data_IF_675352597663
#
_entry.id   IF_675352597663
#
_cell.length_a   1.000
_cell.length_b   1.000
_cell.length_c   1.000
_cell.angle_alpha   90.00
_cell.angle_beta   90.00
_cell.angle_gamma   90.00
#
_symmetry.space_group_name_H-M   'P 1'
#
loop_
_entity.id
_entity.type
_entity.pdbx_description
1 polymer ?
#
# COMPACT_ATOMS: atom_id res chain seq x y z
N UNK A 1 2.95 -0.31 -11.67
CA UNK A 1 1.54 0.36 -10.71
C UNK A 1 1.51 1.05 -9.88
N UNK A 2 0.79 2.33 -9.28
CA UNK A 2 1.21 2.42 -7.55
C UNK A 2 -0.41 2.78 -7.23
N UNK A 3 -0.44 1.17 -6.71
CA UNK A 3 -1.65 0.72 -5.78
C UNK A 3 -2.14 0.82 -4.69
N UNK A 4 -3.58 0.57 -4.33
CA UNK A 4 -3.91 0.62 -2.71
C UNK A 4 -5.60 -0.38 -2.74
N UNK A 5 -5.23 -1.16 -2.23
CA UNK A 5 -6.33 -1.71 -1.72
C UNK A 5 -7.82 -0.83 -1.30
N UNK A 6 -8.38 -1.19 -2.07
CA UNK A 6 -10.60 -0.14 -1.85
C UNK A 6 -10.92 -1.20 -0.75
N UNK A 7 -10.80 -0.40 0.13
CA UNK A 7 -11.37 -1.45 1.79
C UNK A 7 -12.94 -2.02 1.76
N UNK A 8 -13.41 -2.00 0.54
CA UNK A 8 -14.89 -1.98 -0.05
C UNK A 8 -15.86 -0.62 0.48
N UNK A 9 -16.80 -0.43 0.00
CA UNK A 9 -17.88 0.50 0.10
C UNK A 9 -17.75 1.57 0.84
N UNK A 10 -17.48 2.81 0.57
CA UNK A 10 -17.43 3.89 1.58
C UNK A 10 -18.05 3.41 2.61
N UNK A 11 -19.26 2.74 2.88
CA UNK A 11 -19.59 2.21 4.03
C UNK A 11 -20.44 0.68 4.18
N UNK A 12 -20.72 0.20 5.14
CA UNK A 12 -21.21 -1.27 5.02
C UNK A 12 -22.38 -1.01 5.33
N UNK A 13 -23.22 0.25 5.41
CA UNK A 13 -24.42 0.62 5.44
C UNK A 13 -24.35 1.14 3.83
N UNK A 14 -24.95 0.21 2.79
CA UNK A 14 -25.02 0.72 1.50
C UNK A 14 -26.22 2.24 1.13
N UNK A 15 -27.21 2.04 2.27
CA UNK A 15 -28.01 3.37 1.73
C UNK A 15 -27.08 4.61 2.38
N UNK A 16 -26.03 4.93 2.69
CA UNK A 16 -24.78 5.74 3.40
C UNK A 16 -24.10 6.20 1.73
N UNK A 17 -23.84 4.83 1.48
CA UNK A 17 -23.05 5.12 0.22
C UNK A 17 -23.86 6.24 -1.06
N UNK A 18 -23.27 6.77 -1.60
CA UNK A 18 -23.56 8.24 -2.69
C UNK A 18 -22.68 8.61 -4.13
N UNK A 19 -22.62 8.84 -4.54
CA UNK A 19 -22.03 8.97 -5.96
C UNK A 19 -21.04 10.53 -5.53
N UNK A 20 -21.49 11.38 -4.81
CA UNK A 20 -20.88 12.44 -4.26
C UNK A 20 -19.54 11.83 -3.24
N UNK A 21 -20.18 10.62 -2.69
CA UNK A 21 -19.13 10.22 -1.17
C UNK A 21 -18.37 9.32 -2.30
N UNK A 22 -18.21 8.50 -3.40
CA UNK A 22 -17.62 7.76 -4.10
C UNK A 22 -16.52 8.84 -4.53
N UNK A 23 -17.05 9.96 -5.26
CA UNK A 23 -16.12 11.03 -5.69
C UNK A 23 -15.02 11.53 -4.94
N UNK A 24 -15.88 11.97 -3.48
CA UNK A 24 -14.55 12.32 -2.99
C UNK A 24 -13.82 11.30 -2.69
N UNK A 25 -13.54 9.80 -2.57
CA UNK A 25 -12.83 9.41 -2.48
C UNK A 25 -11.65 9.09 -3.07
N UNK A 26 -12.09 9.08 -4.43
CA UNK A 26 -11.66 8.89 -5.56
C UNK A 26 -10.51 9.45 -6.21
N UNK A 27 -10.93 11.03 -5.98
CA UNK A 27 -10.63 12.43 -6.07
C UNK A 27 -8.91 12.47 -5.14
N UNK A 28 -9.42 12.07 -3.73
CA UNK A 28 -7.99 12.17 -2.87
C UNK A 28 -6.98 10.42 -3.16
N UNK A 29 -7.42 9.94 -4.27
CA UNK A 29 -6.62 8.40 -4.38
C UNK A 29 -5.69 9.38 -5.51
N UNK A 30 -6.56 10.02 -6.22
CA UNK A 30 -5.74 10.89 -7.59
C UNK A 30 -4.97 11.89 -6.89
N UNK A 31 -5.24 12.50 -5.68
CA UNK A 31 -4.37 13.56 -5.04
C UNK A 31 -3.53 12.79 -4.58
N UNK A 32 -3.86 11.57 -3.86
CA UNK A 32 -2.05 10.66 -3.20
C UNK A 32 -1.30 9.98 -4.40
N UNK A 33 -1.82 10.75 -5.57
CA UNK A 33 -0.28 9.54 -7.12
C UNK A 33 -1.02 8.53 -6.94
N UNK A 34 -2.12 7.69 -6.42
CA UNK A 34 -3.10 6.42 -6.85
C UNK A 34 -3.00 6.35 -8.13
N UNK A 35 -2.87 5.42 -9.02
CA UNK A 35 -3.25 5.34 -10.57
C UNK A 35 -3.89 3.83 -10.74
N UNK A 36 -3.57 2.84 -9.70
CA UNK A 36 -4.40 1.86 -9.55
C UNK A 36 -5.31 1.29 -8.44
N UNK A 37 -6.60 1.12 -8.35
CA UNK A 37 -7.71 0.54 -7.32
C UNK A 37 -7.36 -1.00 -7.36
N UNK A 38 -6.66 -1.81 -6.20
CA UNK A 38 -7.47 -2.97 -5.87
C UNK A 38 -8.91 -3.46 -5.14
N UNK A 39 -9.94 -3.78 -5.72
CA UNK A 39 -10.87 -4.10 -5.16
C UNK A 39 -10.70 -5.38 -5.02
N UNK A 40 -10.72 -6.16 -3.04
CA UNK A 40 -10.32 -7.44 -2.40
C UNK A 40 -11.62 -8.35 -2.12
N UNK A 41 -11.43 -10.10 -2.33
CA UNK A 41 -12.57 -10.55 -2.32
C UNK A 41 -13.66 -10.54 -1.12
N UNK A 42 -13.19 -9.68 -0.26
CA UNK A 42 -13.92 -9.66 0.69
C UNK A 42 -15.23 -8.87 0.73
N UNK A 43 -15.36 -8.21 -0.25
CA UNK A 43 -16.05 -7.27 -0.49
C UNK A 43 -17.19 -7.34 -1.74
N UNK A 44 -18.71 -7.30 -2.51
CA UNK A 44 -19.60 -7.71 -3.58
C UNK A 44 -18.64 -6.64 -4.43
N UNK A 45 -18.49 -7.13 -5.74
CA UNK A 45 -17.97 -6.08 -6.37
C UNK A 45 -18.95 -5.09 -6.54
N UNK A 46 -17.60 -3.66 -6.86
CA UNK A 46 -18.50 -2.20 -6.88
C UNK A 46 -19.89 -1.89 -7.62
N UNK A 47 -20.19 -0.47 -7.18
CA UNK A 47 -20.88 0.26 -7.92
C UNK A 47 -20.86 0.57 -9.71
N UNK A 48 -21.73 0.51 -10.69
CA UNK A 48 -21.41 1.03 -12.04
C UNK A 48 -20.47 2.65 -11.35
N UNK A 49 -21.02 3.60 -10.68
CA UNK A 49 -20.58 4.89 -10.66
C UNK A 49 -19.26 4.47 -9.81
N UNK A 50 -18.71 3.70 -9.25
CA UNK A 50 -17.49 3.94 -8.89
C UNK A 50 -16.23 3.63 -10.27
N UNK A 51 -16.99 2.46 -10.88
CA UNK A 51 -16.08 2.45 -12.18
C UNK A 51 -16.19 3.70 -12.99
N UNK A 52 -17.51 4.35 -13.08
CA UNK A 52 -17.53 5.75 -14.31
C UNK A 52 -16.93 6.37 -13.36
N UNK A 53 -16.33 6.86 -12.26
CA UNK A 53 -15.69 7.96 -11.53
C UNK A 53 -14.19 7.38 -12.06
N UNK A 54 -13.94 6.00 -11.85
CA UNK A 54 -12.34 5.52 -11.63
C UNK A 54 -12.17 6.00 -13.80
N UNK A 55 -13.08 5.35 -14.67
CA UNK A 55 -12.98 5.80 -16.03
C UNK A 55 -12.63 7.10 -16.32
N UNK A 56 -13.25 8.11 -15.62
CA UNK A 56 -13.05 10.32 -15.54
C UNK A 56 -11.73 10.42 -15.27
N UNK A 57 -11.59 9.84 -14.21
CA UNK A 57 -9.87 10.14 -13.85
C UNK A 57 -8.80 9.69 -13.45
N UNK A 58 -8.73 8.53 -14.31
CA UNK A 58 -8.05 7.90 -14.89
C UNK A 58 -7.43 6.83 -14.15
N UNK A 59 -8.04 6.02 -13.32
CA UNK A 59 -7.56 5.28 -12.58
C UNK A 59 -8.00 4.03 -13.03
N UNK A 60 -7.10 2.65 -12.60
CA UNK A 60 -7.11 1.17 -13.12
C UNK A 60 -8.01 1.07 -12.03
N UNK A 61 -8.57 -0.54 -11.82
CA UNK A 61 -9.53 -1.23 -10.95
C UNK A 61 -8.63 -2.47 -11.25
N UNK A 62 -8.47 -3.62 -10.30
CA UNK A 62 -8.67 -4.72 -10.31
C UNK A 62 -9.75 -5.24 -9.48
N UNK A 63 -10.09 -5.93 -9.95
CA UNK A 63 -11.47 -6.38 -9.71
C UNK A 63 -11.57 -7.97 -8.99
N UNK A 64 -11.46 -8.09 -7.62
CA UNK A 64 -11.41 -9.57 -7.50
C UNK A 64 -13.05 -9.62 -7.42
N UNK A 65 -13.52 -10.76 -7.48
CA UNK A 65 -14.65 -12.03 -6.83
C UNK A 65 -14.28 -12.00 -5.52
N UNK A 66 -16.31 -11.93 -4.95
CA UNK A 66 -16.12 -11.92 -3.69
C UNK A 66 -16.53 -14.03 -3.04
N UNK A 67 -14.88 -14.09 -3.15
CA UNK A 67 -14.26 -14.97 -2.99
C UNK A 67 -13.30 -15.35 -1.87
N UNK A 68 -13.58 -15.44 -0.79
CA UNK A 68 -12.30 -14.91 0.23
C UNK A 68 -12.22 -16.02 1.63
N UNK A 69 -10.55 -15.97 1.79
CA UNK A 69 -10.69 -17.11 2.99
C UNK A 69 -11.01 -18.39 3.17
N UNK A 70 -11.52 -18.85 2.66
CA UNK A 70 -12.72 -20.18 2.89
C UNK A 70 -12.38 -21.39 1.81
N UNK A 71 -12.99 -22.32 2.64
CA UNK A 71 -12.99 -23.39 1.77
C UNK A 71 -14.07 -23.50 0.67
N UNK A 72 -14.28 -23.62 -0.27
CA UNK A 72 -15.32 -23.25 -1.47
C UNK A 72 -16.04 -24.74 -1.52
N UNK A 73 -17.42 -24.69 -1.93
CA UNK A 73 -18.15 -25.94 -2.13
C UNK A 73 -17.69 -26.27 -3.68
N UNK A 74 -17.78 -27.29 -4.81
CA UNK A 74 -17.50 -27.72 -5.88
C UNK A 74 -18.80 -28.30 -6.31
N UNK A 75 -19.39 -28.39 -5.62
CA UNK A 75 -21.11 -29.51 -6.08
C UNK A 75 -21.87 -28.84 -7.19
N UNK A 76 -22.43 -29.67 -8.59
CA UNK A 76 -22.74 -28.56 -9.39
C UNK A 76 -24.03 -27.39 -8.70
N UNK A 77 -24.81 -27.66 -7.76
CA UNK A 77 -25.88 -26.36 -7.57
C UNK A 77 -25.49 -25.61 -6.80
N UNK A 78 -23.57 -25.55 -6.21
CA UNK A 78 -22.74 -24.32 -5.86
C UNK A 78 -22.43 -23.86 -7.10
N UNK A 79 -21.62 -24.22 -8.07
CA UNK A 79 -21.58 -24.59 -9.07
C UNK A 79 -22.22 -23.41 -10.47
N UNK A 80 -23.49 -23.61 -10.52
CA UNK A 80 -24.43 -22.92 -11.03
C UNK A 80 -24.66 -21.70 -10.77
N UNK A 81 -24.42 -21.51 -9.55
CA UNK A 81 -24.64 -20.15 -8.61
C UNK A 81 -23.71 -19.29 -8.65
N UNK A 82 -22.34 -19.58 -8.72
CA UNK A 82 -20.94 -19.04 -8.72
C UNK A 82 -20.90 -18.25 -10.49
N UNK A 83 -21.69 -19.49 -11.32
CA UNK A 83 -21.31 -19.25 -12.92
C UNK A 83 -22.44 -17.88 -13.41
N UNK A 84 -23.43 -17.76 -12.43
CA UNK A 84 -24.60 -16.77 -12.80
C UNK A 84 -23.73 -15.35 -12.15
N UNK A 85 -23.30 -15.66 -11.10
CA UNK A 85 -22.80 -14.64 -10.07
C UNK A 85 -21.50 -13.78 -11.17
N UNK A 86 -20.85 -14.54 -11.41
CA UNK A 86 -19.51 -14.49 -12.29
C UNK A 86 -20.00 -13.66 -13.71
N UNK A 87 -20.56 -14.22 -14.68
CA UNK A 87 -21.60 -14.09 -15.66
C UNK A 87 -22.34 -12.51 -15.43
N UNK A 88 -22.90 -12.37 -14.18
CA UNK A 88 -23.49 -11.25 -14.18
C UNK A 88 -22.47 -10.15 -13.69
N UNK A 89 -21.73 -10.38 -12.74
CA UNK A 89 -20.67 -9.01 -12.96
C UNK A 89 -19.91 -9.15 -13.68
N UNK A 90 -19.42 -9.68 -14.70
CA UNK A 90 -18.27 -9.36 -15.83
C UNK A 90 -19.06 -8.48 -17.03
N UNK A 91 -20.18 -9.20 -17.40
CA UNK A 91 -21.29 -8.77 -18.24
C UNK A 91 -21.34 -7.07 -17.76
N UNK A 92 -21.58 -6.06 -15.92
CA UNK A 92 -21.94 -5.10 -16.26
C UNK A 92 -20.39 -4.12 -16.03
N UNK A 93 -19.33 -5.17 -16.19
CA UNK A 93 -18.02 -4.20 -15.74
C UNK A 93 -16.75 -4.38 -16.79
N UNK A 94 -16.98 -5.50 -17.72
CA UNK A 94 -15.68 -5.38 -18.98
C UNK A 94 -16.49 -4.37 -19.77
N UNK A 95 -17.60 -3.40 -19.83
CA UNK A 95 -16.83 -2.07 -20.56
C UNK A 95 -16.19 -1.11 -20.05
N UNK A 96 -16.02 -1.14 -18.68
CA UNK A 96 -15.25 0.28 -18.26
C UNK A 96 -13.67 -0.03 -18.59
N UNK A 97 -13.32 0.84 -19.12
CA UNK A 97 -11.72 0.84 -19.54
C UNK A 97 -10.84 0.83 -18.22
N UNK A 98 -11.14 1.27 -17.32
CA UNK A 98 -10.90 1.27 -15.92
C UNK A 98 -10.52 -0.25 -15.63
N UNK A 99 -11.29 -1.72 -15.91
CA UNK A 99 -11.05 -2.23 -15.21
C UNK A 99 -10.35 -3.36 -15.76
N UNK A 100 -8.69 -3.73 -15.88
CA UNK A 100 -7.85 -3.98 -16.30
C UNK A 100 -7.47 -5.45 -15.78
N UNK A 101 -7.96 -5.85 -14.77
CA UNK A 101 -7.42 -7.45 -14.06
C UNK A 101 -8.73 -7.87 -13.67
N UNK A 102 -9.63 -8.96 -13.99
CA UNK A 102 -10.53 -9.93 -12.90
C UNK A 102 -9.08 -10.96 -12.07
N UNK A 103 -9.53 -10.85 -10.97
CA UNK A 103 -8.96 -11.88 -9.92
C UNK A 103 -10.21 -12.54 -9.13
N UNK A 104 -9.70 -13.84 -8.94
CA UNK A 104 -10.75 -14.99 -8.56
C UNK A 104 -10.63 -15.55 -7.28
N UNK A 105 -10.15 -15.17 -6.49
CA UNK A 105 -10.66 -14.93 -4.97
C UNK A 105 -8.95 -14.80 -4.33
N UNK A 106 -9.65 -13.99 -2.43
CA UNK A 106 -9.21 -13.52 -1.86
C UNK A 106 -8.09 -14.23 -0.80
N UNK A 107 -6.97 -14.61 -0.71
CA UNK A 107 -6.16 -15.25 0.51
C UNK A 107 -6.81 -17.18 0.43
N UNK A 108 -7.63 -17.00 -0.69
CA UNK A 108 -7.64 -18.66 -0.97
C UNK A 108 -6.97 -19.77 -1.11
N UNK A 109 -5.63 -19.46 -1.22
CA UNK A 109 -4.41 -20.17 -1.30
C UNK A 109 -3.69 -20.02 -0.26
N UNK A 110 -4.08 -19.51 1.07
CA UNK A 110 -3.02 -18.68 2.24
C UNK A 110 -3.04 -20.02 3.54
N UNK A 111 -3.77 -21.23 3.17
CA UNK A 111 -3.79 -22.35 4.50
C UNK A 111 -3.51 -23.40 3.42
N UNK A 112 -3.03 -24.44 4.28
CA UNK A 112 -3.05 -25.87 3.40
C UNK A 112 -4.56 -26.19 3.16
N UNK A 113 -5.85 -26.22 4.36
CA UNK A 113 -6.67 -26.76 3.84
C UNK A 113 -7.58 -25.83 2.59
N UNK A 114 -6.76 -24.46 2.38
CA UNK A 114 -7.43 -24.00 1.48
C UNK A 114 -7.02 -24.44 -0.08
N UNK A 115 -5.91 -25.00 0.24
CA UNK A 115 -4.80 -25.25 -1.62
C UNK A 115 -5.37 -26.71 -1.12
N UNK A 116 -5.97 -27.99 -0.31
CA UNK A 116 -6.52 -28.76 -0.75
C UNK A 116 -8.17 -28.75 -0.79
N UNK A 117 -8.57 -28.23 -0.39
CA UNK A 117 -10.33 -28.19 -0.54
C UNK A 117 -10.92 -28.25 -1.89
N UNK A 118 -10.28 -28.16 -3.00
CA UNK A 118 -10.56 -27.26 -4.02
C UNK A 118 -10.96 -26.39 -4.91
N UNK A 119 -10.29 -25.30 -4.10
CA UNK A 119 -10.37 -24.03 -4.51
C UNK A 119 -9.83 -23.38 -5.74
N UNK A 120 -9.14 -24.33 -5.90
CA UNK A 120 -7.53 -24.59 -7.29
C UNK A 120 -8.89 -24.72 -8.47
N UNK A 121 -9.55 -25.64 -8.62
CA UNK A 121 -10.09 -25.95 -9.69
C UNK A 121 -11.49 -24.87 -9.77
N UNK A 122 -12.10 -24.84 -8.56
CA UNK A 122 -13.09 -23.65 -8.42
C UNK A 122 -12.49 -22.05 -9.40
N UNK A 123 -11.40 -21.39 -8.99
CA UNK A 123 -10.75 -20.29 -9.25
C UNK A 123 -10.23 -20.61 -10.96
N UNK A 124 -9.94 -21.46 -11.26
CA UNK A 124 -9.32 -22.30 -12.45
C UNK A 124 -10.90 -22.06 -13.36
N UNK A 125 -11.87 -22.83 -13.22
CA UNK A 125 -12.79 -22.00 -13.26
C UNK A 125 -13.29 -20.94 -13.73
N UNK A 126 -13.51 -20.38 -12.59
CA UNK A 126 -14.67 -19.04 -12.64
C UNK A 126 -13.42 -17.98 -13.93
N UNK A 127 -12.08 -18.47 -13.81
CA UNK A 127 -11.26 -17.77 -15.03
C UNK A 127 -12.16 -18.32 -16.33
N UNK A 128 -11.90 -19.30 -16.52
CA UNK A 128 -13.00 -19.81 -17.83
C UNK A 128 -14.09 -19.35 -18.21
N UNK A 129 -14.96 -19.47 -17.48
CA UNK A 129 -16.38 -18.65 -17.28
C UNK A 129 -15.86 -17.00 -17.90
N UNK A 130 -15.19 -16.40 -17.16
CA UNK A 130 -14.69 -14.89 -16.98
C UNK A 130 -13.87 -14.98 -18.76
N UNK A 131 -13.35 -15.68 -19.36
CA UNK A 131 -12.91 -15.86 -20.23
C UNK A 131 -13.64 -15.96 -21.56
N UNK A 132 -14.63 -16.31 -21.34
CA UNK A 132 -16.25 -16.73 -22.40
C UNK A 132 -16.45 -15.53 -22.46
N UNK A 133 -16.17 -14.30 -21.72
CA UNK A 133 -16.68 -13.06 -21.80
C UNK A 133 -16.27 -11.47 -22.17
N UNK A 134 -14.85 -11.51 -21.59
CA UNK A 134 -14.06 -10.63 -21.96
C UNK A 134 -12.34 -11.47 -22.05
N UNK A 135 -11.88 -10.18 -22.71
CA UNK A 135 -9.82 -10.54 -22.84
C UNK A 135 -9.73 -10.09 -21.89
N UNK A 136 -10.40 -9.10 -20.96
CA UNK A 136 -9.56 -8.68 -19.94
C UNK A 136 -8.23 -9.75 -18.84
N UNK A 137 -7.62 -9.38 -18.98
CA UNK A 137 -6.83 -10.64 -17.61
C UNK A 137 -6.99 -10.83 -16.22
N UNK A 138 -6.82 -12.05 -16.58
CA UNK A 138 -7.49 -13.15 -15.07
C UNK A 138 -6.22 -13.80 -13.94
N UNK A 139 -6.06 -13.51 -12.88
CA UNK A 139 -5.40 -14.65 -11.96
C UNK A 139 -6.17 -15.11 -10.88
N UNK A 140 -5.83 -16.59 -10.66
CA UNK A 140 -6.41 -16.86 -9.59
C UNK A 140 -6.90 -16.70 -8.29
N UNK A 141 -6.20 -16.06 -7.65
CA UNK A 141 -5.58 -15.61 -6.41
C UNK A 141 -4.91 -14.40 -5.96
N UNK A 142 -5.11 -13.73 -5.12
CA UNK A 142 -4.55 -13.10 -3.80
C UNK A 142 -4.21 -12.99 -2.50
N UNK A 143 -3.31 -14.13 -2.22
CA UNK A 143 -1.40 -14.20 -2.71
C UNK A 143 -2.16 -15.31 -3.64
N UNK A 144 -1.12 -15.40 -4.78
CA UNK A 144 -1.04 -16.61 -5.67
C UNK A 144 0.15 -17.31 -5.21
N UNK A 145 1.21 -16.89 -4.69
CA UNK A 145 2.54 -17.46 -4.34
C UNK A 145 2.73 -17.41 -2.61
N UNK A 146 1.45 -17.50 -1.76
CA UNK A 146 1.59 -18.12 -0.68
C UNK A 146 2.51 -19.14 -0.61
N UNK A 147 3.38 -19.37 0.99
CA UNK A 147 3.88 -20.48 1.26
C UNK A 147 3.38 -21.86 1.13
N UNK A 148 2.17 -21.88 1.16
CA UNK A 148 1.40 -23.24 1.33
C UNK A 148 1.23 -23.57 -0.14
N UNK A 149 0.70 -22.27 -1.01
CA UNK A 149 0.38 -22.64 -2.30
C UNK A 149 2.30 -23.50 -2.99
N UNK A 150 2.78 -22.51 -3.10
CA UNK A 150 4.37 -22.94 -3.15
C UNK A 150 4.39 -24.27 -2.75
N UNK A 151 4.74 -25.11 -1.54
CA UNK A 151 4.38 -26.21 -1.24
C UNK A 151 4.60 -26.87 -1.63
N UNK A 152 2.76 -27.27 -1.61
CA UNK A 152 2.00 -28.19 -2.65
C UNK A 152 2.07 -27.77 -4.75
N UNK A 153 3.24 -27.06 -4.35
CA UNK A 153 3.40 -27.12 -6.00
C UNK A 153 2.27 -26.13 -7.02
N UNK A 154 1.12 -25.38 -6.51
CA UNK A 154 0.49 -24.90 -7.12
C UNK A 154 0.77 -23.21 -7.78
N UNK A 155 1.88 -22.69 -6.96
CA UNK A 155 2.82 -21.56 -7.76
C UNK A 155 4.12 -21.79 -7.47
N UNK A 156 4.81 -21.00 -8.08
CA UNK A 156 6.37 -21.03 -8.05
C UNK A 156 6.68 -19.24 -7.15
N UNK A 157 7.75 -18.78 -6.70
CA UNK A 157 8.24 -17.17 -7.41
C UNK A 157 8.48 -16.88 -8.42
N UNK A 158 9.23 -17.01 -9.00
CA UNK A 158 9.67 -17.28 -10.62
C UNK A 158 8.42 -16.96 -11.33
N UNK A 159 7.31 -17.18 -11.13
CA UNK A 159 6.17 -16.79 -12.23
C UNK A 159 5.84 -15.24 -12.12
N UNK A 160 5.89 -14.62 -13.55
CA UNK A 160 5.39 -13.53 -14.01
C UNK A 160 4.27 -13.10 -13.51
N UNK A 161 3.11 -13.97 -12.48
CA UNK A 161 2.50 -13.76 -11.31
C UNK A 161 2.11 -14.04 -10.41
N UNK A 162 3.78 -14.66 -9.97
CA UNK A 162 3.78 -14.16 -8.30
C UNK A 162 3.73 -13.03 -8.13
N UNK A 163 2.71 -13.28 -6.71
CA UNK A 163 2.33 -12.44 -5.58
C UNK A 163 2.06 -12.43 -4.08
N UNK A 164 2.60 -11.94 -3.16
CA UNK A 164 2.30 -12.11 -1.87
C UNK A 164 2.03 -11.00 -1.21
N UNK A 165 0.96 -10.93 -0.06
CA UNK A 165 0.88 -10.08 1.10
C UNK A 165 1.76 -9.84 2.73
N UNK A 166 2.25 -8.85 2.60
CA UNK A 166 3.37 -8.45 3.65
C UNK A 166 2.63 -7.61 4.63
N UNK A 167 2.09 -8.03 5.91
CA UNK A 167 1.86 -6.69 6.90
C UNK A 167 3.32 -7.10 8.14
N UNK A 168 3.19 -5.48 8.04
CA UNK A 168 4.23 -4.98 9.03
C UNK A 168 3.36 -5.37 10.20
N UNK A 169 3.77 -6.41 11.07
CA UNK A 169 2.95 -6.44 12.43
C UNK A 169 3.76 -5.55 13.54
N UNK A 170 4.24 -4.83 13.80
CA UNK A 170 5.45 -4.59 14.72
C UNK A 170 6.48 -5.26 15.21
N UNK A 171 6.90 -6.09 14.87
CA UNK A 171 7.50 -7.54 15.36
C UNK A 171 8.97 -7.23 14.64
N UNK A 172 9.21 -6.89 13.13
CA UNK A 172 10.39 -6.76 12.50
C UNK A 172 11.04 -5.62 12.03
N UNK A 173 11.94 -5.28 12.00
CA UNK A 173 12.46 -4.36 11.58
C UNK A 173 12.51 -3.72 9.99
N UNK A 174 12.06 -3.01 9.24
CA UNK A 174 11.22 -2.49 8.14
C UNK A 174 12.75 -2.76 7.06
N UNK A 175 13.74 -2.12 7.63
CA UNK A 175 15.18 -3.02 6.79
C UNK A 175 15.90 -4.32 6.91
N UNK A 176 15.21 -5.01 7.73
CA UNK A 176 15.50 -6.73 7.45
C UNK A 176 14.22 -7.10 6.47
N UNK A 177 13.07 -6.68 6.42
CA UNK A 177 11.79 -7.28 6.52
C UNK A 177 11.96 -7.17 4.68
N UNK A 178 11.57 -5.84 4.25
CA UNK A 178 11.70 -5.48 3.24
C UNK A 178 12.51 -5.85 1.95
N UNK A 179 13.65 -5.71 2.03
CA UNK A 179 14.91 -5.85 0.89
C UNK A 179 14.81 -7.56 0.67
N UNK A 180 14.38 -8.22 1.57
CA UNK A 180 14.49 -10.02 1.23
C UNK A 180 13.23 -10.44 0.38
N UNK A 181 12.06 -10.05 -0.10
CA UNK A 181 10.70 -10.11 -0.71
C UNK A 181 11.28 -9.91 -1.93
N UNK A 182 10.96 -10.72 -2.95
CA UNK A 182 11.25 -10.75 -4.27
C UNK A 182 9.76 -11.34 -5.02
N UNK A 183 9.07 -10.41 -5.35
CA UNK A 183 7.80 -10.77 -5.98
C UNK A 183 7.66 -9.43 -6.64
N UNK A 184 7.05 -10.08 -8.53
CA UNK A 184 6.61 -8.96 -9.07
C UNK A 184 5.62 -8.31 -9.01
N UNK A 185 4.67 -8.48 -8.15
CA UNK A 185 3.49 -7.53 -7.59
C UNK A 185 3.33 -7.64 -5.52
N UNK A 186 3.22 -6.77 -5.71
CA UNK A 186 2.69 -6.74 -4.40
C UNK A 186 1.16 -6.00 -3.97
N UNK A 187 0.56 -7.04 -4.02
CA UNK A 187 -0.87 -6.56 -3.95
C UNK A 187 -1.38 -6.04 -2.38
N UNK A 188 -0.48 -6.44 -1.14
CA UNK A 188 -0.80 -5.72 -0.23
C UNK A 188 0.66 -5.69 0.37
N UNK A 189 0.52 -4.21 1.33
CA UNK A 189 1.52 -4.74 2.27
C UNK A 189 0.63 -3.61 3.28
N UNK A 190 1.06 -3.33 4.24
CA UNK A 190 0.38 -2.35 5.39
C UNK A 190 1.27 -2.16 6.74
N UNK A 191 1.16 -1.12 7.42
CA UNK A 191 1.02 -1.20 8.85
C UNK A 191 -0.03 -0.61 9.54
N UNK A 192 -0.47 -0.67 11.38
CA UNK A 192 -1.77 -0.35 11.13
C UNK A 192 -1.70 1.12 11.81
N UNK A 193 -2.40 1.94 12.29
CA UNK A 193 -2.62 3.11 12.78
C UNK A 193 -3.87 3.81 13.44
N UNK A 194 -3.93 4.78 14.31
CA UNK A 194 -4.84 4.90 14.94
C UNK A 194 -5.51 5.95 14.25
N UNK A 195 -7.37 6.05 14.14
CA UNK A 195 -7.91 7.68 13.09
C UNK A 195 -7.39 8.76 14.10
N UNK A 196 -7.38 10.01 13.75
CA UNK A 196 -7.38 11.11 14.02
C UNK A 196 -8.39 11.17 15.41
N UNK A 197 -8.41 12.09 16.74
CA UNK A 197 -8.90 11.93 17.81
C UNK A 197 -10.19 12.49 17.61
N UNK A 198 -10.59 13.42 16.90
CA UNK A 198 -12.23 13.77 16.19
C UNK A 198 -12.74 12.84 16.16
N UNK A 199 -12.46 12.04 14.73
CA UNK A 199 -12.66 10.93 14.57
C UNK A 199 -12.93 9.74 15.88
N UNK A 200 -11.95 9.46 16.63
CA UNK A 200 -11.72 7.78 17.76
C UNK A 200 -13.36 8.61 18.86
N UNK A 201 -13.73 10.02 19.10
CA UNK A 201 -14.24 10.19 19.91
C UNK A 201 -15.90 10.35 19.07
N UNK A 202 -16.10 9.78 18.29
CA UNK A 202 -17.32 9.69 17.53
C UNK A 202 -17.86 7.81 17.27
N UNK A 203 -16.85 7.19 18.05
CA UNK A 203 -16.99 5.46 18.30
C UNK A 203 -16.27 5.33 19.40
N UNK A 204 -15.29 5.95 20.26
CA UNK A 204 -15.03 5.24 21.50
C UNK A 204 -15.75 6.00 22.45
N UNK A 205 -16.13 5.54 23.76
CA UNK A 205 -16.83 6.17 25.07
C UNK A 205 -15.38 6.81 25.13
N UNK A 206 -16.17 7.73 26.14
CA UNK A 206 -14.74 9.24 26.96
C UNK A 206 -13.99 8.61 27.82
N UNK A 207 -14.52 7.82 28.23
CA UNK A 207 -13.72 6.69 29.59
C UNK A 207 -13.02 5.76 28.93
N UNK A 208 -13.35 5.69 27.88
CA UNK A 208 -12.12 4.44 27.42
C UNK A 208 -11.43 4.85 26.35
N UNK A 209 -11.49 6.12 25.93
CA UNK A 209 -10.65 7.07 25.31
C UNK A 209 -8.75 6.73 25.47
N UNK A 210 -8.74 7.29 26.57
CA UNK A 210 -8.16 7.03 27.25
C UNK A 210 -7.45 7.18 29.07
N UNK A 211 -7.11 6.14 29.66
CA UNK A 211 -6.00 4.82 28.98
C UNK A 211 -7.34 4.18 28.12
N UNK A 212 -6.28 3.26 27.04
CA UNK A 212 -7.35 3.04 25.78
C UNK A 212 -8.38 1.46 26.55
N UNK A 213 -9.46 2.01 26.53
CA UNK A 213 -9.99 0.78 27.26
C UNK A 213 -10.83 -0.57 26.23
N UNK A 214 -11.59 -1.24 26.35
CA UNK A 214 -12.06 -2.61 25.57
C UNK A 214 -12.68 -2.24 24.28
N UNK A 215 -13.42 -0.93 24.31
CA UNK A 215 -13.65 -0.46 22.71
C UNK A 215 -12.33 -0.15 21.66
N UNK A 216 -11.44 -0.45 21.74
CA UNK A 216 -10.34 -0.33 20.79
C UNK A 216 -10.37 -1.25 20.46
N UNK A 217 -10.47 -2.27 20.93
CA UNK A 217 -10.29 -4.07 21.05
C UNK A 217 -11.48 -4.50 19.52
N UNK A 218 -12.55 -3.82 20.11
CA UNK A 218 -13.97 -3.77 19.40
C UNK A 218 -13.90 -3.32 18.00
N UNK A 219 -13.44 -2.51 17.78
CA UNK A 219 -13.19 -1.51 16.50
C UNK A 219 -11.81 -1.38 16.16
N UNK A 220 -11.24 -3.28 16.49
CA UNK A 220 -10.35 -3.87 15.78
C UNK A 220 -8.91 -3.56 15.54
N UNK A 221 -8.27 -2.75 17.31
CA UNK A 221 -7.23 -2.12 17.49
C UNK A 221 -6.08 -3.64 18.34
N UNK A 222 -5.12 -3.81 17.48
CA UNK A 222 -4.66 -4.40 17.96
C UNK A 222 -3.48 -3.43 18.81
N UNK A 223 -3.44 -3.70 20.26
CA UNK A 223 -2.84 -2.42 20.84
C UNK A 223 -0.82 -2.77 20.98
N UNK A 224 -0.78 -4.00 21.19
CA UNK A 224 0.27 -4.50 20.95
C UNK A 224 1.21 -3.98 19.54
N UNK A 225 0.37 -4.48 18.39
CA UNK A 225 1.02 -4.09 17.01
C UNK A 225 1.27 -2.61 17.16
N UNK A 226 0.34 -1.58 17.46
CA UNK A 226 0.41 -0.15 17.35
C UNK A 226 1.31 0.42 18.37
N UNK A 227 1.61 -0.20 19.35
CA UNK A 227 3.26 0.01 20.34
C UNK A 227 4.32 -0.80 19.59
N UNK A 228 4.76 -1.77 18.90
CA UNK A 228 5.50 -2.05 18.78
C UNK A 228 6.09 -1.28 17.72
N UNK A 229 5.00 -0.92 16.45
CA UNK A 229 5.65 -0.04 15.59
C UNK A 229 6.00 1.21 15.82
N UNK A 230 5.53 1.52 17.02
CA UNK A 230 5.80 3.40 17.64
C UNK A 230 7.35 2.95 17.86
N UNK A 231 7.70 1.87 18.40
CA UNK A 231 9.28 1.42 19.18
C UNK A 231 9.91 0.90 18.06
N UNK A 232 9.27 1.06 16.67
CA UNK A 232 10.18 0.55 15.43
C UNK A 232 11.04 1.87 15.03
N UNK A 233 10.13 2.69 15.24
CA UNK A 233 10.18 3.72 14.53
C UNK A 233 10.92 5.12 15.51
N UNK A 234 10.52 4.86 16.28
CA UNK A 234 10.83 6.02 17.39
C UNK A 234 11.79 5.64 18.69
N UNK A 235 12.07 3.81 19.30
CA UNK A 235 12.75 3.85 20.13
C UNK A 235 12.09 3.60 21.20
N UNK A 236 10.69 4.16 21.58
CA UNK A 236 9.73 3.50 22.71
C UNK A 236 8.39 3.91 22.19
N UNK A 237 7.44 3.37 22.91
CA UNK A 237 5.97 2.85 22.53
C UNK A 237 5.31 4.15 22.74
N UNK A 238 5.66 5.38 22.98
CA UNK A 238 4.75 7.03 22.57
C UNK A 238 2.99 6.66 23.65
N UNK A 239 3.11 5.92 25.00
CA UNK A 239 2.02 6.11 25.61
C UNK A 239 1.66 7.36 26.46
N UNK A 240 2.44 8.46 26.67
CA UNK A 240 2.43 9.20 27.34
C UNK A 240 0.69 9.84 27.06
N UNK A 241 0.47 10.32 26.22
CA UNK A 241 -0.75 11.00 26.20
C UNK A 241 -1.65 10.18 24.95
N UNK A 242 -2.71 10.14 24.84
CA UNK A 242 -3.53 9.92 23.43
C UNK A 242 -3.24 10.89 22.53
N UNK A 243 -3.05 11.74 22.47
CA UNK A 243 -2.60 13.07 21.02
C UNK A 243 -0.90 12.47 20.70
N UNK A 244 -0.04 11.78 21.63
CA UNK A 244 1.56 11.78 21.38
C UNK A 244 0.90 10.22 20.76
N UNK A 245 0.56 9.25 21.17
CA UNK A 245 -0.02 7.95 20.83
C UNK A 245 -0.77 7.87 19.46
N UNK A 246 -1.81 8.81 19.53
CA UNK A 246 -2.81 8.54 17.92
C UNK A 246 -1.36 9.41 16.78
N UNK A 247 -0.51 10.29 17.03
CA UNK A 247 0.20 10.89 15.90
C UNK A 247 1.18 9.96 16.01
N UNK A 248 2.18 9.26 16.79
CA UNK A 248 3.16 8.66 16.65
C UNK A 248 2.50 7.08 15.86
N UNK A 249 1.61 6.83 16.00
CA UNK A 249 0.99 5.62 15.29
C UNK A 249 1.22 5.97 13.81
N UNK A 250 0.23 6.98 13.71
CA UNK A 250 -0.17 7.31 11.70
C UNK A 250 1.71 7.79 11.82
N UNK A 251 2.34 8.42 12.40
CA UNK A 251 4.01 8.68 11.31
C UNK A 251 4.48 7.47 11.21
N UNK A 252 4.04 6.32 12.57
CA UNK A 252 4.90 5.00 12.09
C UNK A 252 3.87 4.30 10.79
N UNK A 253 3.03 4.40 10.62
CA UNK A 253 2.32 3.73 9.37
C UNK A 253 3.42 4.31 8.28
N UNK A 254 3.06 6.01 8.40
CA UNK A 254 3.81 6.30 6.81
C UNK A 254 4.82 5.86 6.70
N UNK A 255 5.51 6.00 7.64
CA UNK A 255 7.66 5.65 7.95
C UNK A 255 7.57 4.25 7.28
N UNK A 256 6.93 3.38 7.98
CA UNK A 256 6.49 1.70 6.83
C UNK A 256 6.20 1.62 5.30
N UNK A 257 4.91 2.82 5.26
CA UNK A 257 4.52 2.68 3.58
C UNK A 257 5.79 3.45 3.19
N UNK A 258 5.97 4.43 3.62
CA UNK A 258 7.20 5.09 2.62
C UNK A 258 8.93 4.33 2.32
N UNK A 259 8.87 3.55 3.28
CA UNK A 259 10.02 2.92 3.49
C UNK A 259 9.40 1.54 2.56
N UNK A 260 8.47 1.00 2.10
CA UNK A 260 8.26 -0.49 1.34
C UNK A 260 8.03 0.20 0.09
N UNK A 261 6.92 1.43 -0.10
CA UNK A 261 7.03 1.85 -1.04
C UNK A 261 8.31 1.96 -2.27
N UNK A 262 8.48 2.84 -1.42
CA UNK A 262 9.74 3.34 -2.66
C UNK A 262 10.89 2.27 -2.92
N UNK A 263 11.17 1.40 -1.71
CA UNK A 263 12.01 0.08 -2.02
C UNK A 263 11.85 -0.75 -3.07
N UNK A 264 10.11 -0.79 -3.67
CA UNK A 264 9.62 -1.73 -4.24
C UNK A 264 9.82 -1.43 -5.52
N UNK A 265 9.45 0.36 -5.02
CA UNK A 265 9.66 1.22 -6.70
C UNK A 265 10.88 0.94 -6.99
N UNK A 266 11.99 1.48 -6.77
CA UNK A 266 13.15 1.26 -6.99
C UNK A 266 13.25 0.19 -7.71
N UNK A 267 13.18 -1.19 -7.54
CA UNK A 267 13.16 -2.55 -8.18
C UNK A 267 12.61 -2.47 -10.03
N UNK A 268 12.35 -1.57 -10.29
CA UNK A 268 11.98 -1.21 -11.67
C UNK A 268 12.81 -2.09 -12.54
N UNK A 269 12.56 -2.75 -13.90
CA UNK A 269 11.63 -3.35 -14.51
C UNK A 269 10.58 -4.47 -13.20
N UNK A 270 11.61 -5.14 -12.49
CA UNK A 270 11.02 -6.40 -11.76
C UNK A 270 9.68 -6.31 -10.94
N UNK A 271 9.82 -5.44 -10.21
CA UNK A 271 8.53 -4.98 -9.58
C UNK A 271 7.36 -3.89 -10.56
N UNK A 272 6.35 -4.69 -10.85
CA UNK A 272 5.54 -3.82 -11.83
C UNK A 272 4.30 -3.14 -11.02
N UNK A 273 4.22 -3.48 -9.93
CA UNK A 273 2.81 -2.76 -9.12
C UNK A 273 3.55 -3.42 -7.12
N UNK A 274 2.90 -2.07 -6.68
CA UNK A 274 2.62 -2.42 -5.40
C UNK A 274 1.37 -1.21 -4.72
N UNK A 275 0.81 -2.18 -3.46
CA UNK A 275 -0.41 -1.99 -3.61
C UNK A 275 -0.48 -1.59 -1.92
N UNK A 276 -0.74 -0.34 -1.37
CA UNK A 276 -0.97 -0.11 0.00
C UNK A 276 -2.24 -0.67 0.36
N UNK A 277 -2.36 -1.36 1.61
CA UNK A 277 -3.47 -1.95 2.03
C UNK A 277 -3.93 -1.42 3.26
N UNK A 278 -5.12 -0.60 3.69
CA UNK A 278 -6.06 -0.30 3.18
C UNK A 278 -5.91 1.04 2.40
N UNK A 279 -6.74 1.70 1.45
CA UNK A 279 -6.94 2.88 0.99
C UNK A 279 -8.13 3.41 1.98
N UNK A 280 -9.21 3.02 2.17
CA UNK A 280 -9.97 3.46 3.46
C UNK A 280 -10.75 2.39 3.48
N UNK A 281 -11.51 2.19 4.61
CA UNK A 281 -12.55 1.57 5.35
C UNK A 281 -13.77 1.95 5.37
N UNK A 282 -14.77 0.37 5.48
CA UNK A 282 -16.30 0.84 5.30
C UNK A 282 -17.17 0.41 6.87
N UNK A 283 -16.17 0.82 7.83
CA UNK A 283 -16.70 0.80 9.01
C UNK A 283 -15.68 1.91 10.22
N UNK A 284 -16.23 2.36 11.05
CA UNK A 284 -14.88 2.60 12.07
C UNK A 284 -14.11 1.69 12.29
N UNK A 285 -12.96 1.58 12.15
CA UNK A 285 -11.82 0.67 12.85
C UNK A 285 -10.58 1.50 13.06
N UNK A 286 -9.60 0.67 13.70
CA UNK A 286 -8.67 1.34 14.32
C UNK A 286 -7.75 0.33 13.71
N UNK A 287 -7.28 0.39 12.20
CA UNK A 287 -6.09 -0.72 11.89
C UNK A 287 -5.67 0.47 10.29
N UNK A 288 -5.38 -0.38 9.21
CA UNK A 288 -4.21 -0.10 8.04
C UNK A 288 -5.20 0.67 7.51
N UNK A 289 -5.99 1.47 7.51
CA UNK A 289 -6.81 2.25 6.37
C UNK A 289 -5.23 4.10 6.61
N UNK A 290 -5.87 4.26 5.36
CA UNK A 290 -4.97 6.13 5.53
C UNK A 290 -5.84 7.01 5.53
N UNK A 291 -7.09 6.75 4.91
CA UNK A 291 -8.33 7.45 5.39
C UNK A 291 -9.54 6.89 6.03
N UNK A 292 -9.75 7.28 7.42
CA UNK A 292 -10.46 6.64 8.09
C UNK A 292 -12.41 7.36 7.64
N UNK A 293 -13.03 5.86 8.04
CA UNK A 293 -14.38 6.21 8.10
C UNK A 293 -15.29 7.52 7.66
N UNK A 294 -14.45 8.46 8.63
CA UNK A 294 -15.44 9.81 8.23
C UNK A 294 -14.70 10.42 7.26
N UNK A 295 -13.64 10.24 6.91
CA UNK A 295 -13.30 10.67 5.21
C UNK A 295 -12.11 11.85 5.69
N UNK A 296 -11.40 11.35 7.29
CA UNK A 296 -10.16 12.31 7.47
C UNK A 296 -9.26 11.67 7.08
N UNK A 297 -8.44 12.17 6.38
CA UNK A 297 -6.99 11.61 5.99
C UNK A 297 -6.32 11.44 7.53
N UNK A 298 -5.17 10.22 7.35
CA UNK A 298 -4.21 10.30 9.10
C UNK A 298 -2.65 10.63 8.12
N UNK A 299 -2.08 11.24 8.93
CA UNK A 299 -0.42 11.69 8.36
C UNK A 299 0.21 10.79 7.51
N UNK A 300 -0.26 9.47 7.55
CA UNK A 300 0.62 8.35 6.51
C UNK A 300 0.05 8.99 5.21
N UNK A 301 -1.54 9.35 5.17
CA UNK A 301 -1.57 9.68 3.52
C UNK A 301 -0.69 10.87 3.46
N UNK A 302 -0.08 11.37 3.55
CA UNK A 302 1.02 12.20 2.99
C UNK A 302 2.79 11.76 2.51
N UNK A 303 2.92 10.75 3.69
CA UNK A 303 3.97 9.72 3.16
C UNK A 303 3.46 9.01 1.82
N UNK A 304 2.41 8.74 1.24
CA UNK A 304 2.23 7.85 -0.16
C UNK A 304 1.78 8.52 -0.36
N UNK A 305 1.15 9.64 -0.81
CA UNK A 305 1.16 10.83 -1.95
C UNK A 305 2.62 10.88 -2.14
N UNK A 306 3.54 11.44 -1.41
CA UNK A 306 5.01 11.74 -1.31
C UNK A 306 5.51 10.83 -2.18
N UNK A 307 5.71 9.12 -1.45
CA UNK A 307 6.28 8.22 -1.94
C UNK A 307 6.05 6.88 -3.39
N UNK A 308 4.23 8.25 -3.85
CA UNK A 308 3.98 7.69 -5.56
C UNK A 308 4.06 9.07 -6.35
N UNK A 309 4.69 9.69 -6.02
CA UNK A 309 4.86 11.06 -7.34
C UNK A 309 5.36 10.06 -8.53
N UNK A 310 5.11 10.37 -9.40
CA UNK A 310 5.46 9.90 -10.63
C UNK A 310 7.11 10.10 -11.11
N UNK A 311 7.84 10.82 -10.60
CA UNK A 311 9.09 11.43 -10.46
C UNK A 311 9.36 11.61 -9.39
N UNK A 312 10.14 10.84 -8.78
CA UNK A 312 10.56 10.48 -7.47
C UNK A 312 12.17 11.05 -7.15
N UNK A 313 12.84 11.58 -6.36
CA UNK A 313 13.88 11.47 -5.63
C UNK A 313 14.21 10.00 -4.28
N UNK A 314 14.72 9.09 -4.56
CA UNK A 314 14.36 8.21 -3.54
C UNK A 314 15.99 8.14 -3.01
N UNK A 315 15.99 7.40 -1.80
CA UNK A 315 17.40 7.00 -0.88
C UNK A 315 16.94 5.41 -0.23
N UNK A 316 18.17 5.10 -1.07
CA UNK A 316 18.47 3.84 -0.24
C UNK A 316 18.99 3.23 0.98
N UNK A 317 18.97 3.03 1.88
CA UNK A 317 19.78 3.30 3.17
C UNK A 317 19.47 1.64 3.70
N UNK A 318 20.20 0.90 4.46
CA UNK A 318 20.52 -0.29 4.96
C UNK A 318 19.80 -0.18 6.35
N UNK A 319 19.79 1.17 6.75
CA UNK A 319 19.26 1.06 8.42
C UNK A 319 18.86 2.74 8.84
N UNK A 320 18.49 2.71 9.50
CA UNK A 320 17.43 3.96 10.13
C UNK A 320 18.66 4.66 11.24
N UNK A 321 19.19 3.75 12.00
CA UNK A 321 19.58 4.31 13.46
C UNK A 321 21.52 4.07 12.92
N UNK A 322 21.47 5.37 13.51
CA UNK A 322 23.18 5.80 13.59
C UNK A 322 23.44 6.34 14.58
N UNK A 323 25.02 5.94 15.01
CA UNK A 323 25.39 6.61 16.22
C UNK A 323 26.47 7.81 15.70
N UNK A 324 26.78 8.97 16.64
CA UNK A 324 27.25 10.07 16.31
C UNK A 324 29.31 9.39 16.10
N UNK A 325 29.40 10.35 15.21
CA UNK A 325 30.69 9.75 14.51
C UNK A 325 30.65 8.78 13.35
N UNK A 326 29.46 7.90 13.14
CA UNK A 326 29.56 6.92 12.09
C UNK A 326 29.14 7.61 11.26
N UNK A 327 29.92 6.53 9.47
CA UNK A 327 29.54 6.94 8.41
C UNK A 327 28.60 6.46 8.20
N UNK A 328 28.00 7.89 7.61
CA UNK A 328 26.34 7.33 6.94
C UNK A 328 26.33 6.77 5.76
N UNK A 329 25.56 5.96 5.20
CA UNK A 329 26.07 5.22 3.79
C UNK A 329 24.38 5.13 3.32
N UNK A 330 24.38 5.73 2.09
CA UNK A 330 23.05 5.36 0.85
C UNK A 330 22.99 5.91 -0.48
N UNK A 331 22.44 4.75 -0.89
CA UNK A 331 22.04 5.12 -2.38
C UNK A 331 21.18 5.29 -3.12
N UNK A 332 21.29 6.98 -4.13
CA UNK A 332 20.39 7.76 -4.58
C UNK A 332 20.10 7.06 -5.72
N UNK A 333 18.70 7.21 -5.50
CA UNK A 333 17.74 6.82 -7.41
C UNK A 333 16.73 7.56 -7.58
N UNK A 334 16.19 7.96 -9.00
CA UNK A 334 15.53 9.02 -9.86
C UNK A 334 14.88 7.56 -10.32
N UNK A 335 13.27 7.47 -9.75
CA UNK A 335 12.39 6.52 -10.24
C UNK A 335 11.05 7.64 -11.10
N UNK A 336 11.14 7.37 -12.39
CA UNK A 336 10.12 8.00 -13.44
C UNK A 336 9.18 6.85 -14.00
N UNK A 337 7.92 7.71 -13.39
CA UNK A 337 6.56 6.29 -14.10
C UNK A 337 6.26 6.98 -15.49
N UNK A 338 6.90 8.53 -15.62
CA UNK A 338 6.48 8.88 -17.14
C UNK A 338 6.69 8.49 -18.53
N UNK A 339 6.43 8.41 -19.11
CA UNK A 339 6.88 8.04 -20.60
C UNK A 339 7.49 9.28 -21.35
N UNK A 340 8.13 9.51 -20.75
CA UNK A 340 9.47 10.69 -21.05
C UNK A 340 10.41 11.05 -20.46
N UNK A 341 11.48 11.26 -21.26
CA UNK A 341 12.92 11.25 -20.72
C UNK A 341 13.11 12.63 -19.91
N UNK A 342 14.21 12.38 -19.09
CA UNK A 342 14.67 13.66 -18.23
C UNK A 342 16.50 13.53 -18.64
N UNK A 343 17.12 14.30 -19.75
CA UNK A 343 18.35 14.30 -19.85
C UNK A 343 19.31 14.62 -19.05
N UNK A 344 18.97 15.67 -18.12
CA UNK A 344 19.15 16.55 -17.52
C UNK A 344 18.78 17.10 -16.18
N UNK A 345 18.56 16.83 -14.78
CA UNK A 345 17.75 17.03 -13.56
C UNK A 345 18.92 17.71 -12.94
N UNK A 346 19.05 18.71 -11.78
CA UNK A 346 19.40 18.85 -11.02
C UNK A 346 18.79 17.62 -9.74
N UNK A 347 19.54 16.95 -9.39
CA UNK A 347 19.62 16.25 -8.33
C UNK A 347 20.16 17.08 -6.71
N UNK A 348 19.57 17.22 -5.39
CA UNK A 348 19.73 17.69 -4.47
C UNK A 348 19.98 17.21 -3.05
N UNK A 349 20.29 16.73 -2.59
CA UNK A 349 20.64 16.10 -1.07
C UNK A 349 20.89 16.54 -0.14
N UNK A 350 20.01 17.06 0.81
CA UNK A 350 20.55 17.82 1.91
C UNK A 350 20.05 17.12 3.40
N UNK A 351 21.08 17.15 4.14
CA UNK A 351 21.01 16.58 5.69
C UNK A 351 20.96 17.49 6.78
N UNK A 352 19.60 18.18 7.54
CA UNK A 352 19.77 18.37 8.71
C UNK A 352 19.64 18.14 9.43
N UNK A 353 20.10 18.80 10.98
CA UNK A 353 19.92 18.59 12.32
C UNK A 353 18.32 18.52 12.63
N UNK A 354 18.26 18.37 13.89
CA UNK A 354 16.48 18.87 14.54
C UNK A 354 16.30 20.18 14.29
N UNK A 355 17.97 21.30 14.42
CA UNK A 355 17.73 22.48 14.54
C UNK A 355 17.53 23.25 13.14
N UNK A 356 17.35 22.11 12.19
CA UNK A 356 17.59 22.87 10.61
C UNK A 356 18.87 22.78 10.28
N UNK A 357 19.82 22.87 11.05
CA UNK A 357 21.33 23.31 10.47
C UNK A 357 21.58 22.21 9.48
N UNK A 358 22.59 22.44 8.72
CA UNK A 358 22.60 21.93 7.17
C UNK A 358 24.12 20.97 8.04
N UNK A 359 24.25 19.65 7.97
CA UNK A 359 24.91 18.73 7.96
C UNK A 359 25.86 18.20 7.28
N UNK A 360 24.97 17.96 6.01
CA UNK A 360 25.19 17.44 4.42
C UNK A 360 24.40 18.18 3.46
N UNK A 361 25.17 18.51 2.20
CA UNK A 361 24.40 18.25 1.18
C UNK A 361 25.62 17.95 0.19
N UNK A 362 24.33 17.18 -0.96
CA UNK A 362 25.28 16.94 -2.43
C UNK A 362 24.26 17.73 -3.61
N UNK A 363 24.80 18.24 -4.49
CA UNK A 363 24.34 18.37 -6.28
C UNK A 363 25.38 18.17 -7.07
N UNK A 364 24.08 17.73 -8.08
CA UNK A 364 24.68 17.06 -9.59
C UNK A 364 23.60 17.01 -10.36
N UNK A 365 24.48 16.68 -11.41
CA UNK A 365 23.09 16.94 -12.90
C UNK A 365 22.95 14.96 -12.94
N UNK A 366 21.85 14.76 -13.10
CA UNK A 366 20.91 13.86 -13.29
C UNK A 366 20.24 13.21 -14.24
N UNK A 367 20.14 12.12 -14.78
CA UNK A 367 18.87 11.90 -16.06
C UNK A 367 18.65 10.52 -15.69
N UNK A 368 17.33 10.28 -16.03
CA UNK A 368 16.21 9.26 -15.84
C UNK A 368 15.41 9.05 -17.36
N UNK A 369 15.67 7.34 -17.82
CA UNK A 369 15.01 7.14 -18.84
C UNK A 369 13.33 6.87 -18.39
N UNK A 370 12.62 7.22 -19.82
CA UNK A 370 11.06 6.86 -19.21
C UNK A 370 10.70 5.48 -18.71
N UNK A 371 9.90 5.40 -17.90
CA UNK A 371 9.38 4.40 -17.71
C UNK A 371 10.44 3.46 -16.69
N UNK A 372 11.12 4.18 -15.87
CA UNK A 372 12.56 3.39 -15.51
C UNK A 372 13.02 4.09 -14.08
N UNK A 373 13.81 3.13 -13.38
CA UNK A 373 14.23 3.76 -12.13
C UNK A 373 15.99 3.55 -11.91
N UNK A 374 16.54 4.46 -11.74
CA UNK A 374 18.31 4.79 -12.30
C UNK A 374 18.93 4.99 -10.97
N UNK A 375 19.90 4.24 -10.85
CA UNK A 375 20.44 4.60 -9.30
C UNK A 375 21.92 5.23 -9.81
N UNK A 376 22.41 5.92 -8.77
CA UNK A 376 23.35 6.37 -8.39
C UNK A 376 24.51 6.06 -7.57
N UNK A 377 26.02 7.46 -7.46
CA UNK A 377 26.74 6.79 -6.92
C UNK A 377 26.06 6.98 -5.26
N UNK A 378 26.81 6.24 -4.59
CA UNK A 378 26.69 6.19 -3.15
C UNK A 378 26.97 7.20 -2.41
N UNK A 379 25.86 7.86 -1.49
CA UNK A 379 25.90 9.10 -0.79
C UNK A 379 27.16 8.37 0.50
N UNK A 380 27.97 9.34 0.80
CA UNK A 380 29.07 8.77 1.93
C UNK A 380 29.34 10.19 2.78
N UNK A 381 29.09 10.19 4.19
CA UNK A 381 29.49 11.14 4.81
C UNK A 381 29.60 10.58 6.52
N UNK A 382 30.23 11.27 7.19
CA UNK A 382 30.68 11.19 8.54
C UNK A 382 29.50 12.07 9.20
N UNK A 383 28.84 11.45 10.25
CA UNK A 383 28.18 12.16 11.00
C UNK A 383 28.81 12.39 11.89
N UNK A 384 28.17 13.93 12.13
CA UNK A 384 28.86 14.69 13.44
C UNK A 384 29.34 14.18 14.90
N UNK A 385 29.90 14.35 15.64
CA UNK A 385 30.05 13.75 17.11
C UNK A 385 28.83 14.14 18.32
N UNK A 386 28.57 15.27 17.82
CA UNK A 386 27.61 16.16 18.46
C UNK A 386 26.33 16.02 17.89
N UNK A 387 25.98 15.08 16.74
CA UNK A 387 24.70 14.88 16.33
C UNK A 387 23.75 14.80 17.46
N UNK A 388 22.26 14.88 17.01
CA UNK A 388 21.05 15.23 17.99
C UNK A 388 20.55 14.28 17.95
N UNK A 389 19.37 13.88 18.49
CA UNK A 389 18.84 12.60 18.82
C UNK A 389 17.74 12.17 17.28
N UNK A 390 17.65 12.83 15.93
CA UNK A 390 16.90 12.36 14.69
C UNK A 390 17.74 13.76 13.71
N UNK A 391 17.70 13.83 12.31
CA UNK A 391 18.52 14.43 11.03
C UNK A 391 17.37 13.45 10.18
N UNK A 392 17.41 15.08 9.22
CA UNK A 392 16.17 14.59 8.39
C UNK A 392 16.73 14.90 6.77
N UNK A 393 16.25 14.16 6.18
CA UNK A 393 17.52 13.94 4.76
C UNK A 393 16.38 14.05 3.66
N UNK A 394 16.25 15.73 3.02
CA UNK A 394 15.51 16.22 2.21
C UNK A 394 15.96 16.01 0.47
N UNK A 395 15.45 15.74 -0.28
CA UNK A 395 15.77 15.36 -1.99
C UNK A 395 15.11 16.05 -2.40
N UNK A 396 15.51 16.95 -3.58
CA UNK A 396 14.85 17.45 -4.40
C UNK A 396 15.30 17.44 -5.83
N UNK A 397 14.85 16.72 -7.38
CA UNK A 397 14.55 17.18 -8.47
C UNK A 397 13.88 18.44 -9.21
N UNK A 398 14.96 19.25 -9.56
CA UNK A 398 14.93 20.53 -10.74
C UNK A 398 15.24 20.46 -12.03
N UNK A 399 14.03 21.20 -13.06
CA UNK A 399 14.73 21.32 -14.36
C UNK A 399 14.56 23.17 -14.25
N UNK A 400 15.83 23.41 -13.94
CA UNK A 400 16.51 24.46 -14.11
C UNK A 400 15.90 25.41 -12.53
N UNK A 401 15.17 26.30 -12.31
CA UNK A 401 14.92 27.16 -11.31
C UNK A 401 13.53 26.39 -10.90
N UNK A 402 13.00 25.46 -11.76
CA UNK A 402 11.81 24.35 -11.10
C UNK A 402 12.15 23.49 -10.55
N UNK A 403 11.37 23.34 -9.41
CA UNK A 403 11.74 22.21 -8.40
C UNK A 403 10.25 21.00 -9.08
N UNK A 404 10.80 20.17 -9.56
CA UNK A 404 9.87 18.82 -10.35
C UNK A 404 9.29 17.83 -9.26
N UNK A 405 10.05 17.95 -8.32
CA UNK A 405 9.71 16.42 -6.99
C UNK A 405 10.80 16.52 -5.97
N UNK A 406 10.01 16.66 -4.90
CA UNK A 406 10.75 16.32 -3.29
C UNK A 406 10.43 15.00 -2.70
N UNK A 407 11.23 15.04 -1.89
CA UNK A 407 10.77 14.10 -1.21
C UNK A 407 11.59 13.96 0.30
#
# INVERSE_FOLDING_TARGET
LRSACWGGQPSFFYGRNSTPKYRMFLEKAKEANINNLRIFGWHPAETDEFYTICDQLGITVWTNFSFATQEFKTDQPYIEKVTKEIQSTVIKRRNHPSNIMWMGGEEVYFTEAHVESGNKQLMEYIGEVTHQLTNTPYADASPLSSREAIRMGYATKESMHANSHYYAAGAIFMEDYYPNLDYAIIPELTAASAPNIDSLKKFIPSDELWPMGPSWGYHAADIDVLKNLNYEVFGYTCTGTLEEFVEATQIAQGTVAQFALEHFRRQKPHVSGVSLCHFITNWPIIKWDIIDYYGQTKKSFDYVKRSYQPLLPSLEIQKRRWMPNELFRGRLYIINDYYKNYPSLTYKCIFRDSDQNELYSNTFTASVTENSSTAYEFLEFKLPSDISNCFYIQLYLSDGDNVLSEN
#
